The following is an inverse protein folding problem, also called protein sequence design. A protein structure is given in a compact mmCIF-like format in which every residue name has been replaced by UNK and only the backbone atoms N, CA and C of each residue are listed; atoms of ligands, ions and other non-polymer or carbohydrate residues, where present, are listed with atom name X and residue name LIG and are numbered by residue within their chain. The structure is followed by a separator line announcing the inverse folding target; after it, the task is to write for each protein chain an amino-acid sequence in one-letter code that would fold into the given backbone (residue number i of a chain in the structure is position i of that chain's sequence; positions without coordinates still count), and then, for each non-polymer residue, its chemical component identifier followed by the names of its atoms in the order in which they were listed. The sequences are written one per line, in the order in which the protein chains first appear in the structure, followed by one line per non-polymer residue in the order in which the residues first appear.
data_IF_678875127987
#
_entry.id   IF_678875127987
#
_cell.length_a   1.000
_cell.length_b   1.000
_cell.length_c   1.000
_cell.angle_alpha   90.00
_cell.angle_beta   90.00
_cell.angle_gamma   90.00
#
_symmetry.space_group_name_H-M   'P 1'
#
loop_
_entity.id
_entity.type
_entity.pdbx_description
1 polymer ?
#
# COMPACT_ATOMS: atom_id res chain seq x y z
N UNK A 1 17.98 -13.05 -0.07
CA UNK A 1 18.62 -12.15 -1.22
C UNK A 1 18.78 -10.73 -0.95
N UNK A 2 19.78 -9.68 -1.97
CA UNK A 2 20.56 -8.76 -1.77
C UNK A 2 19.73 -7.91 -2.67
N UNK A 3 19.11 -6.93 -2.84
CA UNK A 3 18.46 -6.03 -3.85
C UNK A 3 18.87 -4.48 -3.95
N UNK A 4 19.50 -3.88 -4.42
CA UNK A 4 20.11 -2.80 -4.25
C UNK A 4 18.74 -1.59 -5.45
N UNK A 5 18.26 -1.13 -4.13
CA UNK A 5 16.93 -0.28 -4.45
C UNK A 5 17.08 1.45 -4.05
N UNK A 6 16.59 2.11 -4.87
CA UNK A 6 16.45 3.30 -5.33
C UNK A 6 16.40 4.38 -4.66
N UNK A 7 15.27 4.16 -3.33
CA UNK A 7 14.71 4.43 -2.22
C UNK A 7 15.31 4.20 -0.71
N UNK A 8 15.92 2.57 -0.35
CA UNK A 8 15.94 2.48 0.51
C UNK A 8 18.28 1.85 0.88
N UNK A 9 18.49 2.18 -0.74
CA UNK A 9 19.83 1.29 -0.62
C UNK A 9 19.66 0.07 -0.72
N UNK A 10 20.90 -0.68 0.09
CA UNK A 10 20.76 -2.13 0.09
C UNK A 10 19.84 -2.57 0.70
N UNK A 11 18.75 -3.44 0.44
CA UNK A 11 18.04 -3.93 1.18
C UNK A 11 18.45 -5.90 0.98
N UNK A 12 18.59 -6.79 2.44
CA UNK A 12 18.63 -8.03 2.75
C UNK A 12 17.61 -8.35 2.98
N UNK A 13 16.53 -9.22 2.42
CA UNK A 13 15.13 -9.79 2.33
C UNK A 13 15.01 -11.10 2.26
N UNK A 14 14.70 -11.70 3.18
CA UNK A 14 14.20 -12.98 2.93
C UNK A 14 12.63 -13.35 2.30
N UNK A 15 13.10 -14.99 1.84
CA UNK A 15 12.11 -15.18 0.97
C UNK A 15 10.37 -15.29 1.81
N UNK A 16 10.45 -15.39 3.37
CA UNK A 16 9.36 -15.52 4.39
C UNK A 16 8.92 -13.91 4.19
N UNK A 17 9.67 -12.70 4.04
CA UNK A 17 9.56 -11.75 4.08
C UNK A 17 8.80 -10.75 2.56
N UNK A 18 8.36 -11.58 1.68
CA UNK A 18 8.37 -11.24 0.39
C UNK A 18 6.44 -11.81 -0.03
N UNK A 19 5.63 -10.42 -0.08
CA UNK A 19 4.38 -11.17 -0.84
C UNK A 19 4.71 -11.31 -2.24
N UNK A 20 3.68 -12.40 -2.30
CA UNK A 20 3.49 -12.84 -3.84
C UNK A 20 2.26 -12.39 -4.14
N UNK A 21 2.00 -11.96 -5.59
CA UNK A 21 1.51 -11.56 -6.50
C UNK A 21 0.96 -12.13 -7.52
N UNK A 22 0.13 -13.40 -7.53
CA UNK A 22 0.27 -14.09 -8.89
C UNK A 22 0.44 -13.43 -10.25
N UNK A 23 -0.90 -12.33 -10.12
CA UNK A 23 -1.52 -11.65 -11.39
C UNK A 23 -0.53 -10.58 -11.18
N UNK A 24 1.12 -10.43 -10.35
CA UNK A 24 1.61 -9.08 -10.01
C UNK A 24 0.59 -8.30 -9.99
N UNK A 25 0.47 -6.71 -10.50
CA UNK A 25 -0.32 -5.34 -10.33
C UNK A 25 -0.30 -5.02 -11.70
N UNK A 26 -1.39 -4.08 -11.87
CA UNK A 26 -1.72 -3.05 -13.15
C UNK A 26 -0.69 -2.45 -13.81
N UNK A 27 -0.32 -2.46 -14.90
CA UNK A 27 0.69 -2.13 -15.46
C UNK A 27 2.27 -2.61 -15.54
N UNK A 28 2.23 -3.67 -14.02
CA UNK A 28 2.94 -4.15 -13.94
C UNK A 28 3.05 -5.96 -13.17
N UNK A 29 2.42 -6.22 -14.12
CA UNK A 29 2.29 -8.01 -14.38
C UNK A 29 3.01 -9.16 -14.27
N UNK A 30 4.20 -8.32 -14.56
CA UNK A 30 6.01 -9.12 -14.62
C UNK A 30 6.33 -9.07 -13.18
N UNK A 31 6.18 -8.14 -12.17
CA UNK A 31 6.80 -7.89 -11.09
C UNK A 31 5.87 -9.07 -10.30
N UNK A 32 6.05 -9.90 -9.42
CA UNK A 32 5.17 -10.98 -9.03
C UNK A 32 5.73 -10.75 -7.00
N UNK A 33 7.08 -10.72 -7.10
CA UNK A 33 7.41 -10.54 -5.59
C UNK A 33 7.86 -9.08 -4.48
N UNK A 34 7.12 -8.77 -3.97
CA UNK A 34 7.42 -7.44 -3.55
C UNK A 34 7.85 -8.02 -1.81
N UNK A 35 8.55 -6.41 -1.35
CA UNK A 35 8.58 -6.73 0.13
C UNK A 35 7.84 -5.24 0.70
N UNK A 36 6.52 -5.17 1.71
CA UNK A 36 6.21 -4.01 2.16
C UNK A 36 6.52 -3.38 3.31
N UNK A 37 7.05 -2.25 3.17
CA UNK A 37 8.27 -1.80 4.18
C UNK A 37 7.45 -0.22 4.65
N UNK A 38 7.78 0.15 5.88
CA UNK A 38 7.08 0.92 6.61
C UNK A 38 8.00 2.74 5.73
N UNK A 39 7.35 3.40 5.89
CA UNK A 39 8.18 4.56 5.25
C UNK A 39 8.54 5.00 6.40
N UNK A 40 10.08 5.52 6.93
CA UNK A 40 10.72 5.89 7.85
C UNK A 40 10.48 6.98 8.77
N UNK A 41 9.87 8.09 7.83
CA UNK A 41 9.45 9.54 8.17
C UNK A 41 8.06 9.46 8.48
N UNK A 42 7.18 8.69 7.84
CA UNK A 42 5.72 8.59 7.90
C UNK A 42 4.34 7.30 8.37
N UNK A 43 4.66 7.16 9.64
CA UNK A 43 4.06 5.93 9.99
C UNK A 43 2.59 5.42 9.05
N UNK A 44 2.13 6.98 8.36
CA UNK A 44 0.88 6.53 7.56
C UNK A 44 1.09 5.93 6.19
N UNK A 45 2.37 6.10 5.85
CA UNK A 45 2.80 5.16 4.66
C UNK A 45 3.70 4.09 4.62
N UNK A 46 3.48 2.86 3.51
CA UNK A 46 4.22 2.36 3.27
C UNK A 46 4.86 2.21 1.83
N UNK A 47 5.46 1.54 1.59
CA UNK A 47 6.42 0.94 0.28
C UNK A 47 6.27 -0.47 -0.32
N UNK A 48 5.33 -0.54 -1.47
CA UNK A 48 5.95 -1.92 -1.90
C UNK A 48 6.45 -1.84 -2.84
N UNK A 49 8.12 -2.40 -2.07
CA UNK A 49 9.09 -2.72 -3.28
C UNK A 49 8.80 -3.92 -3.93
N UNK A 50 9.48 -3.84 -5.63
CA UNK A 50 9.92 -5.01 -5.80
C UNK A 50 10.95 -5.47 -5.65
N UNK A 51 11.08 -6.98 -5.45
CA UNK A 51 12.16 -7.88 -4.94
C UNK A 51 13.12 -8.11 -6.58
N UNK A 52 12.40 -7.81 -7.49
CA UNK A 52 12.86 -8.36 -8.73
C UNK A 52 13.35 -6.64 -9.53
N UNK A 53 13.04 -5.61 -8.91
CA UNK A 53 13.35 -4.70 -9.94
C UNK A 53 13.69 -3.85 -9.01
N UNK A 54 14.91 -3.00 -8.34
CA UNK A 54 15.64 -1.99 -7.15
C UNK A 54 14.69 -0.60 -7.55
N UNK A 55 14.31 -0.33 -8.53
CA UNK A 55 14.47 0.76 -9.43
C UNK A 55 12.27 1.38 -8.94
N UNK A 56 11.67 0.48 -8.84
CA UNK A 56 10.19 -0.19 -8.57
C UNK A 56 10.27 -0.08 -6.76
N UNK A 57 8.50 0.82 -6.51
CA UNK A 57 8.97 1.11 -5.68
C UNK A 57 7.31 1.77 -5.64
N UNK A 58 6.58 1.87 -5.18
CA UNK A 58 4.77 2.03 -5.06
C UNK A 58 4.87 2.38 -3.48
N UNK A 59 4.34 3.68 -3.18
CA UNK A 59 3.92 4.34 -2.24
C UNK A 59 2.03 3.80 -1.63
N UNK A 60 1.87 3.12 -0.29
CA UNK A 60 0.39 2.89 -0.05
C UNK A 60 -0.03 3.32 1.31
N UNK A 61 -1.08 3.42 1.42
CA UNK A 61 -1.71 4.31 2.73
C UNK A 61 -2.71 2.79 3.20
N UNK A 62 -3.38 3.19 4.07
CA UNK A 62 -4.15 2.37 4.29
C UNK A 62 -5.44 3.56 4.20
N UNK A 63 -6.55 3.21 3.55
CA UNK A 63 -7.39 3.84 2.63
C UNK A 63 -8.22 4.84 4.65
N UNK A 64 -8.61 3.94 4.99
CA UNK A 64 -9.16 3.61 6.47
C UNK A 64 -8.72 4.68 7.34
N UNK A 65 -7.57 5.12 7.27
CA UNK A 65 -7.02 6.07 8.09
C UNK A 65 -7.13 7.63 7.29
N UNK A 66 -7.64 7.70 6.20
CA UNK A 66 -7.94 8.96 5.87
C UNK A 66 -9.60 9.23 5.47
N UNK A 67 -10.40 8.33 4.73
CA UNK A 67 -11.44 7.78 4.81
C UNK A 67 -12.31 6.64 5.45
N UNK A 68 -12.29 7.11 6.86
CA UNK A 68 -13.03 5.74 7.79
C UNK A 68 -14.22 4.92 7.41
N UNK A 69 -14.82 5.55 6.26
CA UNK A 69 -16.13 4.85 5.75
C UNK A 69 -15.47 4.19 4.41
N UNK A 70 -14.42 4.08 4.17
CA UNK A 70 -14.02 3.29 3.03
C UNK A 70 -14.87 1.86 3.58
N UNK A 71 -15.17 1.67 2.41
CA UNK A 71 -15.27 -0.30 2.30
C UNK A 71 -15.23 -0.67 0.89
N UNK A 72 -13.82 -1.73 0.76
CA UNK A 72 -14.32 -2.34 -0.49
C UNK A 72 -15.46 -3.62 -0.86
N UNK A 73 -15.83 -3.50 -1.80
CA UNK A 73 -17.00 -3.99 -2.45
C UNK A 73 -16.30 -5.39 -3.50
N UNK A 74 -15.93 -6.51 -2.54
CA UNK A 74 -15.07 -7.94 -3.32
C UNK A 74 -15.97 -9.62 -3.46
N UNK A 75 -16.09 -9.76 -4.28
CA UNK A 75 -16.35 -11.39 -4.19
C UNK A 75 -15.50 -12.14 -3.54
N UNK A 76 -16.02 -13.25 -3.31
CA UNK A 76 -15.36 -14.46 -2.91
C UNK A 76 -14.45 -15.13 -3.89
N UNK A 77 -14.82 -14.87 -5.40
CA UNK A 77 -13.70 -14.96 -6.55
C UNK A 77 -12.59 -14.30 -6.57
N UNK A 78 -12.75 -12.94 -6.41
CA UNK A 78 -11.86 -12.15 -6.27
C UNK A 78 -10.69 -12.24 -5.17
N UNK A 79 -10.78 -12.80 -3.95
CA UNK A 79 -10.41 -13.13 -2.63
C UNK A 79 -9.83 -14.63 -2.78
N UNK A 80 -9.92 -15.56 -3.88
CA UNK A 80 -9.59 -16.61 -4.26
C UNK A 80 -7.82 -16.60 -4.21
N UNK A 81 -7.54 -15.80 -5.10
CA UNK A 81 -6.05 -16.01 -4.93
C UNK A 81 -5.41 -15.53 -3.96
N UNK A 82 -5.80 -15.38 -2.39
CA UNK A 82 -5.28 -15.01 -1.19
C UNK A 82 -5.27 -16.06 -0.34
N UNK A 83 -6.39 -17.18 -0.59
CA UNK A 83 -6.35 -18.20 0.50
C UNK A 83 -6.66 -18.06 1.55
N UNK A 84 -7.66 -16.88 1.76
CA UNK A 84 -8.22 -16.54 2.92
C UNK A 84 -8.72 -17.98 4.13
N UNK A 85 -8.23 -17.63 4.78
CA UNK A 85 -8.99 -18.81 6.26
C UNK A 85 -10.12 -18.11 6.80
N UNK A 86 -11.24 -19.00 6.92
CA UNK A 86 -12.50 -18.18 8.08
C UNK A 86 -11.52 -17.31 9.28
N UNK A 87 -12.25 -16.21 9.54
CA UNK A 87 -11.57 -15.58 10.49
C UNK A 87 -10.52 -14.83 10.42
N UNK A 88 -9.83 -15.06 8.88
CA UNK A 88 -8.23 -13.95 8.60
C UNK A 88 -8.52 -12.90 8.37
N UNK A 89 -7.80 -11.72 8.66
CA UNK A 89 -8.01 -10.48 8.53
C UNK A 89 -7.65 -9.99 7.31
N UNK A 90 -8.29 -9.24 6.63
CA UNK A 90 -7.82 -9.11 5.25
C UNK A 90 -7.65 -7.68 5.24
N UNK A 91 -6.02 -7.11 4.88
CA UNK A 91 -5.72 -6.02 4.62
C UNK A 91 -5.71 -4.82 3.24
N UNK A 92 -6.12 -3.82 3.52
CA UNK A 92 -6.63 -3.26 2.49
C UNK A 92 -5.63 -1.59 2.27
N UNK A 93 -4.80 -1.59 1.26
CA UNK A 93 -4.23 -0.92 0.99
C UNK A 93 -4.54 0.19 -0.27
N UNK A 94 -4.28 1.05 -0.49
CA UNK A 94 -4.45 1.66 -1.93
C UNK A 94 -2.78 2.45 -2.07
N UNK A 95 -2.96 2.61 -3.51
CA UNK A 95 -1.74 3.34 -4.08
C UNK A 95 -1.96 5.10 -4.12
N UNK A 96 -0.65 5.57 -3.73
CA UNK A 96 -0.69 6.64 -3.43
C UNK A 96 -0.10 7.69 -4.88
N UNK A 97 -0.30 8.92 -5.27
CA UNK A 97 0.18 9.37 -6.53
C UNK A 97 0.16 10.83 -6.50
N UNK A 98 0.92 11.64 -6.98
CA UNK A 98 0.83 12.87 -7.81
C UNK A 98 2.13 13.40 -7.03
N UNK A 99 2.30 15.20 -6.76
CA UNK A 99 3.15 15.37 -5.95
C UNK A 99 2.69 16.26 -4.43
N UNK A 100 3.56 16.89 -4.17
CA UNK A 100 3.67 17.49 -2.36
C UNK A 100 2.41 18.27 -2.74
N UNK A 101 1.70 18.36 -1.91
CA UNK A 101 0.10 19.35 -1.92
C UNK A 101 -0.92 19.13 -2.59
N UNK A 102 -0.71 18.02 -3.87
CA UNK A 102 -1.88 17.53 -4.34
C UNK A 102 -1.89 15.74 -4.59
N UNK A 103 -1.47 15.21 -3.48
CA UNK A 103 -1.77 13.70 -3.46
C UNK A 103 -2.83 12.88 -3.66
N UNK A 104 -2.95 11.84 -4.48
CA UNK A 104 -4.38 11.22 -4.30
C UNK A 104 -4.07 9.87 -4.13
N UNK A 105 -5.41 9.28 -3.81
CA UNK A 105 -5.14 7.96 -3.72
C UNK A 105 -6.44 7.12 -4.91
N UNK A 106 -5.72 5.64 -4.80
CA UNK A 106 -6.85 4.63 -5.78
C UNK A 106 -7.57 4.24 -4.79
N UNK A 107 -8.98 4.99 -4.86
CA UNK A 107 -10.02 4.00 -3.91
C UNK A 107 -10.83 2.86 -4.76
N UNK A 108 -10.17 2.88 -6.19
CA UNK A 108 -11.29 2.04 -6.98
C UNK A 108 -10.17 0.70 -7.23
N UNK A 109 -9.15 0.91 -7.22
CA UNK A 109 -7.80 -0.24 -7.51
C UNK A 109 -6.86 -0.63 -6.19
N UNK A 110 -7.56 -1.06 -5.14
CA UNK A 110 -6.90 -1.62 -3.54
C UNK A 110 -6.07 -2.36 -3.97
N UNK A 111 -5.30 -2.67 -3.34
CA UNK A 111 -4.67 -3.97 -2.63
C UNK A 111 -5.15 -4.30 -1.82
N UNK A 112 -5.11 -6.12 -2.03
CA UNK A 112 -5.89 -6.85 -0.54
C UNK A 112 -4.69 -7.99 -0.01
N UNK A 113 -4.52 -7.68 1.03
CA UNK A 113 -3.23 -8.94 1.72
C UNK A 113 -3.50 -9.46 2.74
N UNK A 114 -3.49 -10.61 2.21
CA UNK A 114 -3.34 -11.72 3.40
C UNK A 114 -1.81 -11.91 4.04
N UNK A 115 -1.56 -11.18 5.07
CA UNK A 115 -0.31 -11.08 6.25
C UNK A 115 0.37 -12.62 6.33
N UNK A 116 -0.61 -13.61 6.39
CA UNK A 116 -0.68 -15.15 7.40
C UNK A 116 0.42 -15.76 6.44
N UNK A 117 -0.41 -15.46 5.22
CA UNK A 117 0.02 -16.59 3.39
C UNK A 117 0.70 -15.44 2.62
N UNK A 118 1.60 -14.61 3.10
CA UNK A 118 2.17 -13.68 2.35
C UNK A 118 1.59 -13.37 0.50
N UNK A 119 0.66 -13.22 0.40
CA UNK A 119 -0.49 -13.24 -0.59
C UNK A 119 -0.59 -11.90 -1.04
N UNK A 120 -0.41 -11.15 -2.15
CA UNK A 120 -1.18 -10.23 -2.32
C UNK A 120 -2.20 -10.06 -3.80
N UNK A 121 -3.04 -9.40 -4.04
CA UNK A 121 -4.14 -9.22 -5.49
C UNK A 121 -4.43 -7.60 -5.26
N UNK A 122 -4.19 -7.16 -6.51
CA UNK A 122 -4.86 -6.09 -6.84
C UNK A 122 -6.06 -6.17 -7.48
N UNK A 123 -7.03 -5.95 -7.05
CA UNK A 123 -8.57 -5.81 -7.91
C UNK A 123 -9.00 -4.53 -8.35
N UNK A 124 -9.91 -4.19 -9.23
CA UNK A 124 -10.76 -3.17 -9.28
C UNK A 124 -12.77 -3.19 -8.48
N UNK A 125 -12.47 -2.42 -8.16
CA UNK A 125 -13.79 -2.28 -6.72
C UNK A 125 -15.13 -2.26 -7.84
N UNK A 126 -15.95 -3.38 -7.83
CA UNK A 126 -17.71 -3.40 -8.28
C UNK A 126 -18.25 -2.22 -8.44
N UNK A 127 -18.09 -1.39 -7.26
CA UNK A 127 -18.68 -0.33 -7.08
C UNK A 127 -17.93 0.60 -7.63
N UNK A 128 -18.38 2.38 -7.41
CA UNK A 128 -18.26 3.20 -8.13
C UNK A 128 -17.50 4.01 -6.77
N UNK A 129 -16.19 3.61 -6.77
CA UNK A 129 -15.09 4.75 -5.93
C UNK A 129 -14.00 5.15 -6.80
N UNK A 130 -14.15 6.09 -6.47
CA UNK A 130 -13.09 7.15 -7.35
C UNK A 130 -11.55 6.41 -7.73
N UNK A 131 -11.06 6.32 -8.72
CA UNK A 131 -9.60 6.41 -9.07
C UNK A 131 -8.91 7.14 -8.73
N UNK A 132 -8.85 8.66 -8.38
CA UNK A 132 -8.42 9.76 -8.03
C UNK A 132 -8.65 10.18 -6.76
N UNK A 133 -8.71 9.52 -5.44
CA UNK A 133 -9.35 10.70 -4.41
C UNK A 133 -8.37 11.26 -3.72
N UNK A 134 -8.06 12.72 -3.35
CA UNK A 134 -7.47 13.99 -2.87
C UNK A 134 -7.41 13.11 -1.01
N UNK A 135 -5.82 13.17 -0.91
CA UNK A 135 -5.80 12.44 0.52
C UNK A 135 -5.60 13.97 1.35
N UNK A 136 -6.61 14.06 2.33
CA UNK A 136 -6.46 15.01 3.29
C UNK A 136 -5.67 15.09 4.22
N UNK A 137 -4.68 15.72 3.67
CA UNK A 137 -3.31 15.93 4.42
C UNK A 137 -3.47 17.40 5.40
N UNK A 138 -3.67 17.25 6.08
CA UNK A 138 -3.50 18.52 7.13
C UNK A 138 -1.88 19.31 6.92
N UNK A 139 -1.59 20.17 6.68
CA UNK A 139 -0.85 20.81 6.09
C UNK A 139 -0.13 21.00 7.53
N UNK A 140 1.19 20.27 7.42
CA UNK A 140 1.91 20.25 9.25
C UNK A 140 1.81 21.56 9.67
N UNK A 141 0.64 22.06 10.85
CA UNK A 141 1.07 23.41 11.50
C UNK A 141 2.43 23.51 11.96
N UNK A 142 2.81 24.53 11.88
CA UNK A 142 4.24 25.16 12.23
C UNK A 142 3.91 24.59 14.02
N UNK A 143 4.66 23.09 14.99
CA UNK A 143 5.04 22.80 15.74
C UNK A 143 6.19 24.40 16.48
N UNK A 144 5.03 25.76 16.57
CA UNK A 144 5.48 27.21 17.20
C UNK A 144 4.53 27.74 17.93
N UNK A 145 4.18 27.29 18.95
CA UNK A 145 3.10 27.85 20.02
C UNK A 145 3.05 26.98 21.11
N UNK A 146 4.00 26.35 21.67
CA UNK A 146 4.07 25.87 23.00
C UNK A 146 5.16 26.19 24.11
N UNK A 147 5.60 27.40 23.68
CA UNK A 147 6.37 28.31 24.95
C UNK A 147 5.86 29.36 24.90
N UNK A 148 4.94 29.63 25.72
CA UNK A 148 4.41 30.77 26.72
C UNK A 148 3.33 30.68 27.74
N UNK A 149 4.07 29.54 28.46
CA UNK A 149 3.14 29.78 30.40
C UNK A 149 4.39 31.33 31.06
N UNK A 150 3.87 31.93 31.37
CA UNK A 150 4.55 33.26 32.21
C UNK A 150 3.45 33.14 33.24
#
# INVERSE_FOLDING_TARGET
MRIETRRFGTLQLNTDQLFLFPQGLIGMETLRQWALLPDPQNPSVAWLQSASRGDRAIALVSPRAFFDSYRVHVTRRELECLHMKPGAELYIMTTVSGHVGKLTTNLRAPLLLNLDRRLGCQIITNDSQPLQKSLPLQSAGSASDARLAA
#
